data_IF_587329176854
#
_entry.id   IF_587329176854
#
_cell.length_a   1.000
_cell.length_b   1.000
_cell.length_c   1.000
_cell.angle_alpha   90.00
_cell.angle_beta   90.00
_cell.angle_gamma   90.00
#
_symmetry.space_group_name_H-M   'P 1'
#
loop_
_entity.id
_entity.type
_entity.pdbx_description
1 polymer ?
#
# COMPACT_ATOMS: atom_id res chain seq x y z
N UNK A 1 3.22 10.74 -9.67
CA UNK A 1 4.55 10.73 -8.33
C UNK A 1 5.58 9.69 -9.61
N UNK A 2 5.86 8.49 -9.45
CA UNK A 2 6.80 7.94 -10.10
C UNK A 2 7.05 8.53 -11.45
N UNK A 3 6.35 9.39 -11.98
CA UNK A 3 7.08 9.99 -13.41
C UNK A 3 8.10 10.90 -12.99
N UNK A 4 7.39 12.21 -11.64
CA UNK A 4 8.53 13.39 -11.63
C UNK A 4 9.26 12.68 -10.59
N UNK A 5 9.65 11.60 -10.24
CA UNK A 5 10.70 11.46 -9.30
C UNK A 5 11.54 10.46 -10.37
N UNK A 6 11.07 9.91 -11.65
CA UNK A 6 11.85 9.65 -13.10
C UNK A 6 12.44 10.28 -13.60
N UNK A 7 12.02 11.63 -13.61
CA UNK A 7 11.88 13.04 -14.70
C UNK A 7 13.50 13.14 -13.62
N UNK A 8 13.42 13.55 -12.73
CA UNK A 8 14.60 14.14 -11.97
C UNK A 8 15.60 12.72 -11.37
N UNK A 9 15.64 11.52 -11.88
CA UNK A 9 16.74 10.39 -11.60
C UNK A 9 18.10 10.87 -12.37
N UNK A 10 17.72 11.23 -13.29
CA UNK A 10 19.44 11.20 -14.46
C UNK A 10 20.30 12.21 -13.28
N UNK A 11 19.67 13.43 -12.46
CA UNK A 11 20.19 14.55 -11.99
C UNK A 11 20.49 13.87 -10.29
N UNK A 12 20.20 12.67 -10.01
CA UNK A 12 20.15 11.99 -8.62
C UNK A 12 21.68 11.03 -9.01
N UNK A 13 22.60 11.22 -8.48
CA UNK A 13 23.96 10.38 -8.87
C UNK A 13 23.48 9.15 -8.02
N UNK A 14 23.07 8.74 -6.51
CA UNK A 14 22.65 7.38 -6.05
C UNK A 14 21.53 7.58 -6.07
N UNK A 15 20.38 7.65 -5.25
CA UNK A 15 18.87 7.01 -5.38
C UNK A 15 18.09 8.20 -4.48
N UNK A 16 16.77 7.67 -4.40
CA UNK A 16 16.11 8.80 -3.68
C UNK A 16 14.61 7.72 -2.77
N UNK A 17 14.56 7.95 -1.72
CA UNK A 17 13.30 7.51 -0.98
C UNK A 17 12.12 7.63 -1.41
N UNK A 18 11.18 6.95 -2.59
CA UNK A 18 9.59 7.04 -3.23
C UNK A 18 9.24 6.00 -2.13
N UNK A 19 7.86 6.71 -1.83
CA UNK A 19 7.24 6.28 -0.84
C UNK A 19 5.84 6.27 -2.01
N UNK A 20 5.10 5.05 -2.24
CA UNK A 20 4.09 4.80 -3.05
C UNK A 20 2.60 4.56 -2.06
N UNK A 21 1.87 5.40 -2.06
CA UNK A 21 0.44 5.43 -1.46
C UNK A 21 -0.58 4.85 -1.98
N UNK A 22 -1.30 3.67 -1.74
CA UNK A 22 -2.62 3.28 -2.53
C UNK A 22 -3.61 3.01 -1.71
N UNK A 23 -4.53 2.94 -2.02
CA UNK A 23 -6.14 2.67 -1.25
C UNK A 23 -6.02 1.12 -0.94
N UNK A 24 -7.20 0.80 0.09
CA UNK A 24 -7.16 -0.38 0.96
C UNK A 24 -7.46 -1.54 -0.06
N UNK A 25 -8.23 -0.77 -1.42
CA UNK A 25 -8.86 -1.99 -2.21
C UNK A 25 -8.22 -1.86 -3.76
N UNK A 26 -6.58 -2.00 -3.73
CA UNK A 26 -6.29 -1.08 -5.27
C UNK A 26 -6.12 -3.15 -5.37
N UNK A 27 -6.25 -3.37 -6.51
CA UNK A 27 -6.10 -4.70 -7.15
C UNK A 27 -4.68 -5.27 -7.33
N UNK A 28 -4.02 -6.39 -7.37
CA UNK A 28 -2.66 -6.69 -7.08
C UNK A 28 -2.18 -6.27 -8.76
N UNK A 29 -3.50 -6.53 -9.74
CA UNK A 29 -2.32 -6.60 -10.83
C UNK A 29 -2.00 -5.05 -11.26
N UNK A 30 -2.87 -3.88 -10.61
CA UNK A 30 -2.29 -2.86 -10.43
C UNK A 30 -1.11 -2.12 -9.40
N UNK A 31 -1.15 -2.77 -8.64
CA UNK A 31 0.17 -3.24 -7.94
C UNK A 31 1.35 -3.08 -8.43
N UNK A 32 0.96 -4.29 -9.44
CA UNK A 32 2.48 -5.15 -10.09
C UNK A 32 3.06 -4.28 -11.29
N UNK A 33 1.51 -3.35 -11.68
CA UNK A 33 2.04 -2.44 -13.21
C UNK A 33 2.61 -1.62 -12.70
N UNK A 34 2.28 -0.56 -11.27
CA UNK A 34 3.02 0.04 -10.58
C UNK A 34 4.41 0.28 -10.68
N UNK A 35 4.69 -1.06 -9.92
CA UNK A 35 6.17 -1.78 -9.75
C UNK A 35 6.60 -1.60 -11.19
N UNK A 36 6.26 -2.53 -11.73
CA UNK A 36 6.97 -2.52 -13.12
C UNK A 36 6.71 -0.99 -14.34
N UNK A 37 6.31 -0.50 -14.37
CA UNK A 37 6.45 1.21 -14.42
C UNK A 37 7.36 1.99 -13.90
N UNK A 38 7.92 1.94 -12.58
CA UNK A 38 9.16 2.47 -11.80
C UNK A 38 10.32 1.98 -12.56
N UNK A 39 10.14 0.60 -12.62
CA UNK A 39 11.08 -0.05 -13.26
C UNK A 39 11.62 0.53 -14.44
N UNK A 40 10.59 0.82 -15.49
CA UNK A 40 10.63 1.09 -16.84
C UNK A 40 11.04 2.08 -17.18
N UNK A 41 10.63 3.32 -15.89
CA UNK A 41 10.65 4.54 -16.04
C UNK A 41 12.71 5.15 -15.50
N UNK A 42 12.96 3.51 -14.95
CA UNK A 42 14.54 3.90 -14.51
C UNK A 42 14.92 4.19 -12.94
N UNK A 43 13.71 4.03 -12.46
CA UNK A 43 13.68 4.26 -10.90
C UNK A 43 14.68 3.74 -10.26
N UNK A 44 15.40 3.87 -9.40
CA UNK A 44 16.94 3.41 -8.97
C UNK A 44 16.12 2.98 -7.70
N UNK A 45 15.45 2.96 -6.97
CA UNK A 45 14.75 2.44 -5.62
C UNK A 45 13.45 3.17 -5.83
N UNK A 46 12.37 2.09 -4.61
CA UNK A 46 11.41 2.15 -3.95
C UNK A 46 11.18 2.21 -2.27
N UNK A 47 10.71 2.91 -1.63
CA UNK A 47 10.92 3.22 -0.07
C UNK A 47 9.87 1.99 0.73
N UNK A 48 8.60 3.03 0.55
CA UNK A 48 7.47 1.78 0.94
C UNK A 48 6.47 2.06 0.28
N UNK A 49 5.90 0.94 0.56
CA UNK A 49 4.27 0.42 -0.32
C UNK A 49 3.25 0.92 0.84
N UNK A 50 2.75 2.14 1.02
CA UNK A 50 1.33 2.15 1.70
C UNK A 50 0.23 2.03 1.75
N UNK A 51 -0.50 1.21 1.75
CA UNK A 51 -2.10 0.98 1.82
C UNK A 51 -2.47 1.66 2.64
N UNK A 52 -3.95 1.96 2.72
CA UNK A 52 -4.44 2.15 3.61
C UNK A 52 -5.33 0.67 4.33
N UNK A 53 -5.74 0.88 5.68
CA UNK A 53 -6.48 -0.48 5.97
C UNK A 53 -7.93 0.14 5.34
N UNK A 54 -8.72 -1.18 5.09
CA UNK A 54 -10.33 -1.08 4.99
C UNK A 54 -10.72 -1.05 6.21
N UNK A 55 -10.98 -1.71 7.32
CA UNK A 55 -11.14 -0.91 8.36
C UNK A 55 -10.34 0.18 9.17
N UNK A 56 -10.38 1.44 8.50
CA UNK A 56 -10.12 2.27 9.60
C UNK A 56 -10.87 2.14 10.32
N UNK A 57 -10.64 1.99 11.79
CA UNK A 57 -11.73 2.67 12.86
C UNK A 57 -11.61 4.04 12.98
N UNK A 58 -12.47 4.96 12.46
CA UNK A 58 -12.70 6.32 12.92
C UNK A 58 -12.26 6.83 13.97
N UNK A 59 -10.96 7.47 13.89
CA UNK A 59 -10.78 8.43 14.61
C UNK A 59 -11.90 8.98 15.37
N UNK A 60 -12.64 8.20 16.61
CA UNK A 60 -13.97 8.94 17.08
C UNK A 60 -13.29 10.26 17.72
N UNK A 61 -12.72 11.45 17.55
CA UNK A 61 -12.61 12.38 18.49
C UNK A 61 -13.58 13.39 18.51
N UNK A 62 -14.70 13.08 18.54
CA UNK A 62 -15.86 13.58 18.79
C UNK A 62 -17.02 13.00 19.08
N UNK A 63 -17.44 12.52 20.26
CA UNK A 63 -18.74 11.91 21.14
C UNK A 63 -19.46 11.07 20.52
N UNK A 64 -19.23 9.99 20.10
CA UNK A 64 -20.15 8.66 20.15
C UNK A 64 -20.17 7.12 20.59
N UNK A 65 -21.59 6.87 21.42
CA UNK A 65 -21.63 6.30 22.54
C UNK A 65 -21.57 4.93 21.81
N UNK A 66 -20.90 3.81 22.54
CA UNK A 66 -20.77 2.44 22.65
C UNK A 66 -21.95 1.31 22.26
N UNK A 67 -21.90 0.90 20.94
CA UNK A 67 -22.75 -0.38 20.21
C UNK A 67 -21.65 -1.43 21.34
N UNK A 68 -22.49 -2.49 22.16
CA UNK A 68 -21.79 -3.67 22.30
C UNK A 68 -22.29 -4.80 21.27
N UNK A 69 -20.74 -5.06 20.50
CA UNK A 69 -21.37 -6.61 20.35
C UNK A 69 -19.78 -7.20 18.88
N UNK A 70 -18.28 -7.02 19.77
CA UNK A 70 -17.43 -7.59 19.04
C UNK A 70 -17.72 -9.34 19.09
N UNK A 71 -18.20 -10.31 18.23
CA UNK A 71 -18.23 -11.56 18.03
C UNK A 71 -16.80 -11.70 17.43
N UNK A 72 -15.47 -12.45 18.09
CA UNK A 72 -14.60 -12.97 17.27
C UNK A 72 -15.17 -14.01 16.30
N UNK A 73 -14.74 -13.58 15.22
CA UNK A 73 -14.60 -14.37 13.87
C UNK A 73 -13.75 -15.63 14.38
N UNK A 74 -14.04 -16.74 13.56
CA UNK A 74 -12.77 -18.29 13.53
C UNK A 74 -12.39 -18.24 12.93
N UNK A 75 -10.75 -18.32 13.46
CA UNK A 75 -9.48 -18.36 12.83
C UNK A 75 -9.86 -19.24 11.25
N UNK A 76 -9.93 -18.22 10.24
CA UNK A 76 -9.48 -19.18 8.49
C UNK A 76 -8.44 -19.91 8.86
N UNK A 77 -8.85 -20.64 8.12
CA UNK A 77 -7.89 -22.12 7.79
C UNK A 77 -6.87 -21.35 6.66
N UNK A 78 -5.77 -21.22 6.75
CA UNK A 78 -4.53 -20.85 5.93
C UNK A 78 -5.03 -21.50 4.32
N UNK A 79 -5.76 -21.11 3.79
CA UNK A 79 -5.68 -21.20 1.81
C UNK A 79 -4.47 -20.16 1.34
N UNK A 80 -3.31 -20.18 0.74
CA UNK A 80 -2.68 -20.00 0.06
C UNK A 80 -3.16 -18.65 -0.87
N UNK A 81 -3.09 -17.52 -0.05
CA UNK A 81 -3.93 -16.39 -0.13
C UNK A 81 -3.28 -15.57 -1.14
N UNK A 82 -3.35 -16.04 -2.84
CA UNK A 82 -2.85 -15.22 -3.67
C UNK A 82 -3.24 -14.19 -4.26
N UNK A 83 -4.15 -13.17 -3.34
CA UNK A 83 -4.93 -11.98 -2.81
C UNK A 83 -3.83 -11.13 -1.86
N UNK A 84 -3.15 -12.02 -1.08
CA UNK A 84 -2.13 -10.88 -0.23
C UNK A 84 -1.08 -10.64 -0.73
N UNK A 85 -1.03 -9.02 -0.89
CA UNK A 85 0.65 -8.99 -1.13
C UNK A 85 1.37 -8.53 0.19
N UNK A 86 2.39 -10.22 -0.47
CA UNK A 86 3.79 -9.94 0.90
C UNK A 86 4.58 -8.79 1.08
N UNK A 87 4.42 -7.97 0.15
CA UNK A 87 5.23 -6.60 0.15
C UNK A 87 4.67 -5.31 0.81
N UNK A 88 3.32 -5.43 1.46
CA UNK A 88 2.53 -4.58 1.88
C UNK A 88 1.80 -5.56 3.79
N UNK A 89 2.65 -6.32 4.14
CA UNK A 89 2.68 -6.61 5.44
C UNK A 89 3.72 -5.76 5.87
#
# INVERSE_FOLDING_TARGET
MIEHAADRTPFVCQSQSVNIFLPANVHKRDLHQIHMLAWKRGLKSLYYCRSLSIQRADNVSEKAVRPEELQPAPPAARAADYEECLSCQ
#
